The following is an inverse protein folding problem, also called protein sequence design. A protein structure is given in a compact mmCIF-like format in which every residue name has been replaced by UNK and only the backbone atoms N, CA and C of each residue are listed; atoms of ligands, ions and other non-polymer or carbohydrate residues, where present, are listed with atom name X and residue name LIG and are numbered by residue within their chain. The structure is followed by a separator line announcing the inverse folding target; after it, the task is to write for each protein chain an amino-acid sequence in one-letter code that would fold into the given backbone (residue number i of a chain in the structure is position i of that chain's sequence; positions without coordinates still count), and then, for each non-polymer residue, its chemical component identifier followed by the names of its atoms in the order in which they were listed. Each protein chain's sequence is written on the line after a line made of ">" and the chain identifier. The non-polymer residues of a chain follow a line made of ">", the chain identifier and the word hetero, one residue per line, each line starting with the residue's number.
data_IF_575099220579
#
_entry.id   IF_575099220579
#
_cell.length_a   1.000
_cell.length_b   1.000
_cell.length_c   1.000
_cell.angle_alpha   90.00
_cell.angle_beta   90.00
_cell.angle_gamma   90.00
#
_symmetry.space_group_name_H-M   'P 1'
#
loop_
_entity.id
_entity.type
_entity.pdbx_description
1 polymer ?
#
# COMPACT_ATOMS: atom_id res chain seq x y z
N UNK A 1 -40.46 1.61 5.89
CA UNK A 1 -39.17 1.50 5.17
C UNK A 1 -38.65 0.16 5.04
N UNK A 2 -37.62 -0.41 4.93
CA UNK A 2 -36.90 -1.24 4.89
C UNK A 2 -35.97 -0.87 5.85
N UNK A 3 -35.32 -1.36 6.88
CA UNK A 3 -34.32 -1.16 7.98
C UNK A 3 -32.78 -1.05 7.62
N UNK A 4 -31.53 0.16 7.61
CA UNK A 4 -30.76 -0.16 6.89
C UNK A 4 -29.78 -1.36 7.53
N UNK A 5 -29.04 -1.25 6.43
CA UNK A 5 -27.78 -2.43 6.29
C UNK A 5 -26.95 -2.80 7.49
N UNK A 6 -27.02 -2.02 8.31
CA UNK A 6 -26.19 -2.12 9.53
C UNK A 6 -26.70 -2.30 10.91
N UNK A 7 -28.54 -2.88 10.59
CA UNK A 7 -28.89 -3.23 11.60
C UNK A 7 -29.07 -4.80 11.08
N UNK A 8 -29.04 -5.49 10.27
CA UNK A 8 -29.14 -6.82 9.62
C UNK A 8 -27.45 -7.63 9.82
N UNK A 9 -26.44 -6.68 9.47
CA UNK A 9 -25.32 -6.59 9.85
C UNK A 9 -25.23 -7.04 11.43
N UNK A 10 -25.05 -6.16 12.19
CA UNK A 10 -25.57 -6.25 13.52
C UNK A 10 -26.48 -7.39 14.27
N UNK A 11 -27.43 -7.86 13.35
CA UNK A 11 -28.08 -9.19 14.27
C UNK A 11 -27.32 -10.65 13.27
N UNK A 12 -26.67 -10.18 12.16
CA UNK A 12 -26.06 -11.30 11.77
C UNK A 12 -25.18 -11.60 12.83
N UNK A 13 -24.56 -10.16 13.43
CA UNK A 13 -22.87 -11.25 14.37
C UNK A 13 -23.37 -10.68 15.98
N UNK A 14 -24.64 -10.51 16.31
CA UNK A 14 -25.11 -10.71 17.56
C UNK A 14 -24.79 -9.36 18.27
N UNK A 15 -24.47 -8.57 17.95
CA UNK A 15 -23.69 -6.94 17.99
C UNK A 15 -25.02 -5.79 18.61
N UNK A 16 -26.31 -6.23 18.31
CA UNK A 16 -27.16 -5.53 18.33
C UNK A 16 -27.68 -5.69 20.49
N UNK A 17 -28.55 -4.52 20.76
CA UNK A 17 -28.73 -4.64 22.02
C UNK A 17 -30.01 -5.69 21.93
N UNK A 18 -30.92 -5.84 23.30
CA UNK A 18 -32.16 -6.69 23.47
C UNK A 18 -33.53 -5.69 22.94
N UNK A 19 -33.23 -4.83 23.22
CA UNK A 19 -34.34 -3.95 22.44
C UNK A 19 -34.47 -4.07 21.18
N UNK A 20 -33.40 -3.33 20.24
CA UNK A 20 -33.32 -3.25 19.16
C UNK A 20 -33.30 -4.57 18.05
N UNK A 21 -32.96 -5.69 19.12
CA UNK A 21 -33.08 -7.37 18.17
C UNK A 21 -34.66 -7.65 18.35
N UNK A 22 -35.30 -6.39 19.30
CA UNK A 22 -36.69 -7.22 19.68
C UNK A 22 -37.71 -6.61 18.51
N UNK A 23 -37.28 -5.32 17.97
CA UNK A 23 -37.42 -4.38 17.28
C UNK A 23 -37.18 -5.13 15.69
N UNK A 24 -36.27 -5.56 15.67
CA UNK A 24 -35.70 -5.92 14.18
C UNK A 24 -36.40 -7.00 14.11
N UNK A 25 -36.59 -8.34 14.89
CA UNK A 25 -37.16 -9.63 14.55
C UNK A 25 -38.88 -9.14 14.45
N UNK A 26 -39.19 -8.08 15.24
CA UNK A 26 -40.58 -7.70 15.03
C UNK A 26 -40.89 -6.98 13.35
N UNK A 27 -39.68 -6.29 12.69
CA UNK A 27 -39.86 -6.29 11.05
C UNK A 27 -39.21 -7.09 10.28
N UNK A 28 -38.58 -8.44 10.71
CA UNK A 28 -38.58 -9.51 9.93
C UNK A 28 -39.55 -10.43 10.01
N UNK A 29 -40.63 -10.52 10.81
CA UNK A 29 -41.98 -10.74 11.02
C UNK A 29 -42.86 -10.34 9.73
N UNK A 30 -42.66 -8.83 9.30
CA UNK A 30 -43.34 -8.39 8.02
C UNK A 30 -42.79 -8.16 7.20
N UNK A 31 -41.65 -8.00 7.53
CA UNK A 31 -40.72 -7.94 5.85
C UNK A 31 -40.33 -8.98 4.98
N UNK A 32 -40.88 -9.55 3.69
CA UNK A 32 -39.97 -10.64 3.50
C UNK A 32 -38.62 -10.23 2.61
N UNK A 33 -37.92 -8.90 2.04
CA UNK A 33 -37.10 -8.60 1.35
C UNK A 33 -36.02 -8.47 2.72
N UNK A 34 -35.94 -8.17 3.78
CA UNK A 34 -34.97 -8.22 4.89
C UNK A 34 -34.82 -9.82 5.10
N UNK A 35 -35.95 -10.48 5.55
CA UNK A 35 -35.58 -11.95 5.39
C UNK A 35 -35.05 -12.34 4.54
N UNK A 36 -35.00 -12.21 3.29
CA UNK A 36 -33.78 -12.95 1.97
C UNK A 36 -32.66 -12.18 2.24
N UNK A 37 -32.58 -11.24 2.31
CA UNK A 37 -31.31 -10.49 2.63
C UNK A 37 -30.20 -11.26 3.96
N UNK A 38 -30.81 -10.99 4.53
CA UNK A 38 -30.78 -12.17 5.85
C UNK A 38 -30.01 -13.18 5.89
N UNK A 39 -30.70 -14.42 4.72
CA UNK A 39 -30.94 -15.65 4.59
C UNK A 39 -29.37 -16.04 3.08
N UNK A 40 -29.56 -14.66 2.50
CA UNK A 40 -28.30 -14.70 1.25
C UNK A 40 -27.23 -14.30 2.36
N UNK A 41 -27.13 -13.18 3.07
CA UNK A 41 -25.84 -13.07 3.95
C UNK A 41 -25.20 -14.46 5.34
N UNK A 42 -26.18 -15.12 5.64
CA UNK A 42 -26.02 -16.41 6.13
C UNK A 42 -25.73 -17.22 5.26
N UNK A 43 -26.05 -17.85 4.03
CA UNK A 43 -25.18 -19.00 3.03
C UNK A 43 -24.24 -18.21 2.58
N UNK A 44 -23.92 -16.70 2.41
CA UNK A 44 -22.43 -16.70 2.32
C UNK A 44 -21.84 -17.05 3.41
N UNK A 45 -21.89 -17.11 4.66
CA UNK A 45 -21.23 -17.15 5.57
C UNK A 45 -21.25 -18.75 5.92
N UNK A 46 -22.35 -19.46 5.43
CA UNK A 46 -21.80 -21.19 5.32
C UNK A 46 -20.85 -21.40 4.19
N UNK A 47 -21.03 -20.74 2.85
CA UNK A 47 -19.78 -21.04 1.96
C UNK A 47 -18.43 -20.54 2.65
N UNK A 48 -18.21 -19.54 3.46
CA UNK A 48 -16.91 -19.17 3.46
C UNK A 48 -16.60 -20.09 4.50
N UNK A 49 -17.48 -20.62 5.67
CA UNK A 49 -17.14 -21.59 6.52
C UNK A 49 -16.82 -23.16 6.27
N UNK A 50 -17.26 -23.31 4.60
CA UNK A 50 -16.83 -24.72 4.16
C UNK A 50 -15.30 -24.00 3.29
N UNK A 51 -14.95 -22.71 3.14
CA UNK A 51 -13.80 -22.80 2.70
C UNK A 51 -12.65 -23.43 3.19
N UNK A 52 -11.78 -23.85 3.45
CA UNK A 52 -10.64 -24.24 3.51
C UNK A 52 -9.43 -23.44 3.10
N UNK A 53 -8.71 -22.73 3.68
CA UNK A 53 -7.80 -21.95 3.14
C UNK A 53 -6.07 -22.85 2.50
N UNK A 54 -5.90 -22.91 1.49
CA UNK A 54 -4.39 -23.85 1.05
C UNK A 54 -3.90 -23.77 2.18
N UNK A 55 -2.99 -24.66 3.04
CA UNK A 55 -1.88 -24.78 4.02
C UNK A 55 -1.00 -24.21 3.52
N UNK A 56 -0.23 -22.86 3.81
CA UNK A 56 1.16 -22.65 3.41
C UNK A 56 1.69 -23.33 3.91
N UNK A 57 2.96 -24.04 3.10
CA UNK A 57 4.04 -24.82 4.06
C UNK A 57 5.08 -23.73 4.28
N UNK A 58 4.76 -23.82 5.89
CA UNK A 58 5.31 -22.49 6.39
C UNK A 58 6.91 -23.02 6.55
N UNK A 59 7.28 -24.18 6.41
CA UNK A 59 8.66 -24.40 6.84
C UNK A 59 9.13 -24.87 8.48
N UNK A 60 7.96 -24.26 9.29
CA UNK A 60 7.95 -24.50 10.54
C UNK A 60 6.61 -24.93 10.94
N UNK A 61 6.63 -26.05 11.99
CA UNK A 61 5.16 -26.15 12.77
C UNK A 61 4.73 -25.40 13.61
N UNK A 62 3.64 -25.29 13.33
CA UNK A 62 3.62 -23.90 14.46
C UNK A 62 2.96 -24.89 15.45
N UNK A 63 3.37 -24.92 16.81
CA UNK A 63 3.05 -25.60 17.98
C UNK A 63 2.33 -25.08 18.79
N UNK A 64 1.42 -25.07 18.51
CA UNK A 64 -0.31 -24.71 19.10
C UNK A 64 0.17 -25.10 21.25
N UNK A 65 1.26 -24.27 21.84
CA UNK A 65 0.83 -24.92 22.77
C UNK A 65 -0.55 -25.28 23.69
N UNK A 66 -0.44 -26.45 24.11
CA UNK A 66 -1.74 -26.80 24.46
C UNK A 66 -1.95 -26.23 25.73
N UNK A 67 -3.35 -25.35 25.92
CA UNK A 67 -3.78 -24.95 26.85
C UNK A 67 -2.48 -24.80 28.32
N UNK A 68 -1.65 -23.89 28.16
CA UNK A 68 -0.59 -23.48 29.25
C UNK A 68 -2.11 -22.97 30.29
N UNK A 69 -1.80 -23.74 31.36
CA UNK A 69 -2.72 -23.45 32.58
C UNK A 69 -2.14 -21.65 33.03
N UNK A 70 -3.36 -20.82 32.87
CA UNK A 70 -2.95 -19.29 32.75
C UNK A 70 -2.11 -19.35 34.22
N UNK A 71 -0.74 -18.16 34.19
CA UNK A 71 -0.16 -18.14 34.71
C UNK A 71 -0.99 -17.46 36.14
N UNK A 72 -1.08 -17.95 37.04
CA UNK A 72 -2.37 -17.38 38.27
C UNK A 72 -0.97 -15.96 39.05
N UNK A 73 -1.77 -15.04 38.16
CA UNK A 73 -0.46 -13.77 38.76
C UNK A 73 -1.15 -13.19 39.90
N UNK A 74 -0.61 -13.11 40.99
CA UNK A 74 -1.35 -12.80 42.56
C UNK A 74 -1.66 -11.64 41.92
N UNK A 75 -3.37 -11.28 42.73
CA UNK A 75 -4.16 -9.91 42.98
C UNK A 75 -3.65 -9.16 43.67
N UNK A 76 -2.35 -8.61 43.18
CA UNK A 76 -1.84 -7.45 43.70
C UNK A 76 -2.16 -6.13 42.86
N UNK A 77 -3.32 -5.55 43.24
CA UNK A 77 -4.19 -4.29 42.73
C UNK A 77 -4.11 -3.85 41.51
N UNK A 78 -4.81 -3.70 40.38
CA UNK A 78 -4.52 -2.88 39.70
C UNK A 78 -4.79 -1.51 40.02
N UNK A 79 -3.77 -0.38 40.07
CA UNK A 79 -3.01 0.88 39.82
C UNK A 79 -2.81 0.94 38.53
N UNK A 80 -3.06 1.33 37.75
CA UNK A 80 -2.35 1.39 36.23
C UNK A 80 -2.11 2.76 36.45
N UNK A 81 -0.63 2.91 35.66
CA UNK A 81 -0.07 4.07 35.57
C UNK A 81 -0.47 4.64 34.48
N UNK A 82 -1.55 5.29 34.59
CA UNK A 82 -2.38 6.44 33.52
C UNK A 82 -1.01 6.96 32.34
N UNK A 83 0.32 6.73 32.79
CA UNK A 83 1.03 7.35 31.67
C UNK A 83 1.26 6.36 30.62
N UNK A 84 0.88 5.11 30.14
CA UNK A 84 0.70 4.11 29.32
C UNK A 84 -0.38 5.10 28.19
N UNK A 85 -0.79 5.87 28.36
CA UNK A 85 -2.01 6.56 26.65
C UNK A 85 -0.94 7.55 26.61
N UNK A 86 0.10 7.76 27.02
CA UNK A 86 1.00 9.07 26.26
C UNK A 86 1.86 8.35 25.51
N UNK A 87 2.43 7.09 25.95
CA UNK A 87 3.33 7.11 24.53
C UNK A 87 2.83 6.36 23.26
N UNK A 88 1.52 5.66 23.66
CA UNK A 88 0.66 5.31 22.22
C UNK A 88 -0.31 6.26 21.43
N UNK A 89 -0.49 7.63 22.05
CA UNK A 89 -0.58 8.50 21.30
C UNK A 89 0.18 9.51 20.98
N UNK A 90 1.78 9.27 21.16
CA UNK A 90 3.07 9.90 20.55
C UNK A 90 3.38 8.88 19.26
N UNK A 91 3.12 7.48 19.32
CA UNK A 91 3.13 6.79 18.14
C UNK A 91 2.20 6.53 17.13
N UNK A 92 1.00 7.37 17.61
CA UNK A 92 0.08 7.17 16.52
C UNK A 92 -0.03 8.64 15.80
N UNK A 93 0.48 9.78 16.26
CA UNK A 93 1.03 11.31 15.66
C UNK A 93 1.93 10.90 14.79
N UNK A 94 3.15 9.98 15.04
CA UNK A 94 4.48 10.13 14.46
C UNK A 94 3.78 9.14 13.44
N UNK A 95 3.08 8.15 13.52
CA UNK A 95 2.92 7.48 12.34
C UNK A 95 1.63 8.41 11.47
N UNK A 96 0.80 9.25 11.40
CA UNK A 96 0.19 10.31 11.06
C UNK A 96 1.03 10.94 10.16
N UNK A 97 1.88 11.72 11.15
CA UNK A 97 2.81 12.86 10.44
C UNK A 97 3.53 11.85 9.26
N UNK A 98 3.78 10.87 9.44
CA UNK A 98 4.38 10.12 8.23
C UNK A 98 4.02 9.99 7.14
N UNK A 99 2.75 9.52 7.24
CA UNK A 99 1.66 9.19 5.91
C UNK A 99 1.38 10.59 5.13
N UNK A 100 1.16 11.58 6.38
CA UNK A 100 0.85 12.70 5.88
C UNK A 100 1.99 14.06 4.79
N UNK A 101 3.27 13.21 5.23
CA UNK A 101 4.39 13.76 5.15
C UNK A 101 4.42 15.41 5.84
N UNK A 102 4.81 15.48 6.91
CA UNK A 102 4.32 17.02 7.50
C UNK A 102 5.87 17.41 7.81
N UNK A 103 6.39 18.09 7.05
CA UNK A 103 7.74 19.12 7.80
C UNK A 103 7.57 19.96 8.23
N UNK A 104 8.05 19.84 9.81
CA UNK A 104 8.36 20.91 10.63
C UNK A 104 9.77 21.10 10.60
N UNK A 105 9.75 22.69 10.55
CA UNK A 105 11.21 23.34 10.40
C UNK A 105 10.64 24.64 11.13
N UNK A 106 11.82 24.36 12.27
CA UNK A 106 11.98 25.34 13.68
C UNK A 106 13.35 26.26 13.47
N UNK A 107 12.88 27.39 12.96
CA UNK A 107 13.92 28.64 12.32
C UNK A 107 14.07 29.98 13.78
N UNK A 108 14.77 30.71 13.21
CA UNK A 108 14.41 32.40 14.22
C UNK A 108 13.37 33.16 13.89
N UNK A 109 12.80 32.14 12.99
CA UNK A 109 11.54 33.59 12.44
C UNK A 109 10.48 32.50 12.33
N UNK A 110 10.53 31.21 13.98
CA UNK A 110 9.16 30.76 14.06
C UNK A 110 8.86 29.50 13.68
N UNK A 111 7.50 28.85 13.73
CA UNK A 111 7.11 27.29 13.90
C UNK A 111 6.58 27.47 12.10
N UNK A 112 6.94 26.69 11.34
CA UNK A 112 6.64 26.49 9.90
C UNK A 112 6.04 25.27 10.14
N UNK A 113 4.62 25.11 9.36
CA UNK A 113 4.28 23.76 9.18
C UNK A 113 4.07 23.59 7.85
N UNK A 114 4.20 22.54 7.24
CA UNK A 114 4.42 22.10 5.73
C UNK A 114 3.79 20.68 5.55
N UNK A 115 2.44 20.58 5.04
CA UNK A 115 1.76 19.59 5.09
C UNK A 115 0.93 19.45 3.58
N UNK A 116 1.50 18.76 2.58
CA UNK A 116 1.12 18.69 1.36
C UNK A 116 2.08 18.08 0.30
N UNK A 117 1.32 16.52 -0.28
CA UNK A 117 2.33 16.12 -1.45
C UNK A 117 1.44 16.83 -2.78
N UNK A 118 2.17 18.11 -2.85
CA UNK A 118 2.12 19.23 -4.09
C UNK A 118 3.43 18.98 -4.84
N UNK A 119 3.18 18.89 -5.88
CA UNK A 119 4.79 18.71 -6.93
C UNK A 119 5.99 19.46 -6.35
N UNK A 120 7.06 18.61 -6.58
CA UNK A 120 8.34 19.01 -6.80
C UNK A 120 8.55 20.40 -7.96
N UNK A 121 8.43 21.49 -6.87
CA UNK A 121 9.75 22.79 -8.18
C UNK A 121 10.39 22.80 -6.61
N UNK A 122 11.30 22.43 -7.09
CA UNK A 122 12.62 22.62 -6.38
C UNK A 122 13.42 23.56 -6.98
N UNK A 123 12.69 24.83 -6.13
CA UNK A 123 13.88 25.82 -5.60
C UNK A 123 15.08 25.78 -4.77
N UNK A 124 15.99 25.04 -5.43
CA UNK A 124 17.09 24.95 -4.55
C UNK A 124 18.03 26.45 -5.01
N UNK A 125 17.58 27.27 -4.02
CA UNK A 125 18.78 28.03 -3.51
C UNK A 125 20.16 27.69 -2.84
N UNK A 126 20.86 27.10 -3.75
CA UNK A 126 22.26 26.91 -2.64
C UNK A 126 23.42 28.10 -3.03
N UNK A 127 23.26 28.22 -1.31
CA UNK A 127 24.17 29.50 -0.69
C UNK A 127 26.27 29.05 -1.09
N UNK A 128 26.50 29.95 -1.81
CA UNK A 128 27.96 30.04 -2.12
C UNK A 128 28.81 30.09 -1.27
N UNK A 129 29.66 29.08 -0.64
CA UNK A 129 31.08 29.41 -0.57
C UNK A 129 31.64 28.53 -1.15
N UNK A 130 33.32 29.05 -1.85
CA UNK A 130 34.05 28.79 -2.60
C UNK A 130 35.17 27.41 -1.80
N UNK A 131 35.40 26.80 -3.02
CA UNK A 131 36.84 26.30 -3.07
C UNK A 131 37.24 25.45 -4.48
N UNK A 132 38.40 26.18 -4.77
CA UNK A 132 39.38 26.11 -5.90
C UNK A 132 39.88 24.67 -6.36
N UNK A 133 39.21 23.95 -7.45
CA UNK A 133 39.94 23.45 -8.41
C UNK A 133 39.51 23.58 -9.67
N UNK A 134 40.55 24.36 -10.74
CA UNK A 134 40.43 24.08 -11.85
C UNK A 134 40.17 22.93 -12.84
N UNK A 135 39.25 22.85 -13.28
CA UNK A 135 38.65 22.04 -14.51
C UNK A 135 37.72 22.75 -15.05
N UNK A 136 38.81 23.09 -16.23
CA UNK A 136 37.82 23.71 -17.44
C UNK A 136 37.07 22.76 -18.13
N UNK A 137 35.72 22.73 -18.00
CA UNK A 137 34.96 22.61 -19.15
C UNK A 137 33.96 24.39 -19.73
N UNK A 138 34.90 24.32 -21.09
CA UNK A 138 34.28 25.24 -21.83
C UNK A 138 32.42 25.02 -21.95
N UNK A 139 32.01 25.83 -21.51
CA UNK A 139 30.53 26.40 -21.33
C UNK A 139 29.89 26.85 -22.99
N UNK A 140 29.56 25.98 -23.82
CA UNK A 140 29.15 26.16 -24.93
C UNK A 140 27.69 26.93 -24.79
N UNK A 141 27.96 27.82 -24.64
CA UNK A 141 26.67 29.39 -24.61
C UNK A 141 25.63 28.45 -25.69
N UNK A 142 24.64 27.32 -25.29
CA UNK A 142 23.45 27.31 -26.27
C UNK A 142 22.79 28.48 -25.90
N UNK A 143 22.77 29.29 -26.84
CA UNK A 143 22.21 30.60 -27.24
C UNK A 143 21.09 29.93 -28.06
N UNK A 144 19.57 30.11 -27.14
CA UNK A 144 18.65 30.07 -27.44
C UNK A 144 18.21 30.29 -28.68
N UNK A 145 17.93 29.27 -29.56
CA UNK A 145 17.49 30.32 -30.81
C UNK A 145 16.07 31.19 -30.86
N UNK A 146 16.90 32.42 -30.59
CA UNK A 146 15.66 33.34 -30.50
C UNK A 146 14.32 33.14 -31.69
N UNK A 147 14.01 32.56 -31.34
CA UNK A 147 12.00 32.28 -32.36
C UNK A 147 12.20 33.71 -32.66
N UNK A 148 12.48 34.25 -34.10
CA UNK A 148 11.91 35.27 -34.57
C UNK A 148 10.62 34.97 -35.15
N UNK A 149 9.27 35.98 -34.11
CA UNK A 149 8.34 36.04 -34.39
C UNK A 149 7.71 35.71 -35.91
N UNK A 150 8.50 36.34 -36.89
CA UNK A 150 7.91 35.92 -38.00
C UNK A 150 8.29 34.06 -38.92
N UNK A 151 8.91 33.55 -38.17
CA UNK A 151 8.74 32.23 -37.91
C UNK A 151 7.23 31.27 -37.71
N UNK A 152 7.35 31.72 -36.20
CA UNK A 152 5.90 31.61 -36.10
C UNK A 152 4.59 31.98 -36.76
N UNK A 153 4.58 33.18 -37.49
CA UNK A 153 3.25 33.42 -38.23
C UNK A 153 3.54 32.48 -39.31
N UNK A 154 4.81 32.29 -39.76
CA UNK A 154 4.83 30.89 -41.24
C UNK A 154 4.40 29.79 -40.33
N UNK A 155 5.11 29.20 -39.18
CA UNK A 155 4.52 28.15 -38.91
C UNK A 155 2.88 27.80 -38.70
N UNK A 156 2.39 29.01 -38.18
CA UNK A 156 0.58 28.90 -37.72
C UNK A 156 -0.13 28.79 -39.57
N UNK A 157 0.46 29.81 -39.99
CA UNK A 157 -0.05 29.30 -41.81
C UNK A 157 -0.03 28.06 -42.04
N UNK A 158 1.41 27.88 -42.45
CA UNK A 158 1.42 25.78 -42.71
C UNK A 158 0.55 24.90 -41.38
N UNK A 159 0.38 25.50 -40.31
CA UNK A 159 -0.59 24.38 -39.54
C UNK A 159 -2.13 24.71 -39.88
N UNK A 160 -2.55 26.13 -40.14
CA UNK A 160 -3.59 25.97 -40.55
C UNK A 160 -4.18 25.80 -42.50
N UNK A 161 -3.34 25.30 -43.22
CA UNK A 161 -3.16 25.19 -44.47
C UNK A 161 -3.27 23.11 -44.29
N UNK A 162 -2.71 22.37 -43.41
CA UNK A 162 -2.50 21.59 -43.04
C UNK A 162 -4.39 21.17 -42.60
N UNK A 163 -4.44 21.64 -41.36
CA UNK A 163 -5.71 21.65 -40.98
C UNK A 163 -6.71 21.50 -42.02
N UNK A 164 -6.77 22.71 -43.33
CA UNK A 164 -7.76 22.85 -44.27
C UNK A 164 -7.37 21.71 -45.01
N UNK A 165 -6.32 21.18 -45.46
CA UNK A 165 -6.05 20.11 -45.97
C UNK A 165 -7.29 18.50 -45.67
N UNK A 166 -6.74 18.48 -44.00
CA UNK A 166 -7.23 17.81 -43.59
C UNK A 166 -8.72 17.57 -43.51
N UNK A 167 -9.61 19.18 -43.12
CA UNK A 167 -10.77 18.95 -42.79
C UNK A 167 -11.57 18.43 -44.58
N UNK A 168 -10.76 18.93 -45.44
CA UNK A 168 -10.91 18.99 -46.60
C UNK A 168 -11.45 17.61 -46.86
N UNK A 169 -10.30 16.47 -46.94
CA UNK A 169 -10.16 14.92 -47.50
C UNK A 169 -10.94 14.20 -46.72
N UNK A 170 -10.62 15.02 -45.22
CA UNK A 170 -11.65 14.09 -44.27
C UNK A 170 -12.93 14.05 -44.41
N UNK A 171 -13.92 15.32 -45.57
CA UNK A 171 -14.78 15.43 -45.20
C UNK A 171 -15.21 14.40 -46.61
N UNK A 172 -15.09 14.76 -47.81
CA UNK A 172 -15.13 13.84 -48.96
C UNK A 172 -14.71 12.44 -48.74
N UNK A 173 -14.43 12.07 -47.58
CA UNK A 173 -14.06 10.48 -47.54
C UNK A 173 -15.41 9.90 -46.40
N UNK A 174 -15.63 10.76 -45.58
CA UNK A 174 -16.50 10.85 -44.72
C UNK A 174 -18.13 10.66 -45.22
N UNK A 175 -18.46 12.09 -46.66
CA UNK A 175 -19.68 12.23 -47.10
C UNK A 175 -19.89 10.32 -48.17
N UNK A 176 -18.75 10.47 -48.46
CA UNK A 176 -19.21 8.64 -49.60
C UNK A 176 -19.30 7.74 -48.82
N UNK A 177 -18.60 7.42 -47.64
CA UNK A 177 -18.84 6.88 -46.55
C UNK A 177 -19.96 6.42 -45.25
N UNK A 178 -20.30 7.37 -45.25
CA UNK A 178 -21.44 7.64 -44.19
C UNK A 178 -22.92 6.94 -44.79
N UNK A 179 -22.88 7.46 -45.89
CA UNK A 179 -24.27 7.41 -46.01
C UNK A 179 -24.86 6.01 -46.21
N UNK A 180 -24.16 4.78 -45.59
CA UNK A 180 -24.54 3.31 -45.67
C UNK A 180 -24.80 2.65 -44.80
N UNK A 181 -24.11 3.12 -43.37
CA UNK A 181 -24.35 2.27 -42.42
C UNK A 181 -25.40 2.93 -41.08
N UNK A 182 -26.29 2.35 -41.54
CA UNK A 182 -27.63 2.53 -40.41
C UNK A 182 -27.19 2.71 -38.69
N UNK A 183 -27.33 3.43 -37.87
CA UNK A 183 -27.19 3.68 -36.56
C UNK A 183 -27.18 2.41 -36.12
N UNK A 184 -27.94 1.63 -36.28
CA UNK A 184 -28.20 0.33 -35.60
C UNK A 184 -26.88 -1.06 -36.15
N UNK A 185 -26.00 -0.22 -37.20
CA UNK A 185 -24.80 -0.99 -37.55
C UNK A 185 -23.56 -0.61 -36.73
N UNK A 186 -23.81 1.01 -36.45
CA UNK A 186 -22.67 1.68 -35.53
C UNK A 186 -22.77 1.15 -34.08
N UNK A 187 -23.86 1.06 -34.07
CA UNK A 187 -23.92 0.57 -32.77
C UNK A 187 -23.64 -0.92 -32.70
N UNK A 188 -23.93 -1.19 -32.99
CA UNK A 188 -23.14 -3.13 -33.65
C UNK A 188 -21.56 -3.49 -33.56
N UNK A 189 -21.41 -2.17 -33.96
CA UNK A 189 -19.72 -2.19 -34.05
C UNK A 189 -19.10 -1.13 -33.40
N UNK A 190 -19.66 -0.40 -32.42
CA UNK A 190 -19.46 0.48 -31.08
C UNK A 190 -19.25 -0.84 -30.22
N UNK A 191 -20.02 -2.36 -29.83
CA UNK A 191 -20.38 -3.06 -29.36
C UNK A 191 -19.40 -4.08 -29.75
N UNK A 192 -18.91 -4.46 -30.39
CA UNK A 192 -18.18 -5.28 -31.24
C UNK A 192 -16.19 -4.82 -30.39
N UNK A 193 -16.28 -3.59 -30.92
CA UNK A 193 -15.22 -2.80 -30.30
C UNK A 193 -14.72 -2.86 -29.22
N UNK A 194 -16.24 -2.85 -28.54
CA UNK A 194 -15.83 -2.49 -27.01
C UNK A 194 -15.47 -4.16 -26.32
N UNK A 195 -16.10 -5.20 -26.73
CA UNK A 195 -15.77 -6.86 -26.54
C UNK A 195 -14.61 -6.83 -26.77
N UNK A 196 -14.15 -6.74 -27.80
CA UNK A 196 -12.94 -6.73 -28.21
C UNK A 196 -11.58 -5.64 -27.61
N UNK A 197 -11.92 -4.88 -27.02
CA UNK A 197 -11.18 -3.97 -26.55
C UNK A 197 -10.59 -4.86 -24.89
N UNK A 198 -12.10 -5.10 -24.59
CA UNK A 198 -12.75 -5.94 -23.17
C UNK A 198 -11.49 -7.06 -23.18
N UNK A 199 -11.44 -7.77 -24.45
CA UNK A 199 -11.13 -8.87 -24.25
C UNK A 199 -9.22 -8.90 -24.18
N UNK A 200 -8.74 -8.09 -24.92
CA UNK A 200 -6.94 -7.55 -24.61
C UNK A 200 -7.14 -6.96 -23.38
N UNK A 201 -7.66 -6.20 -22.44
CA UNK A 201 -7.50 -5.61 -21.74
C UNK A 201 -7.61 -6.82 -20.29
N UNK A 202 -8.70 -7.70 -20.44
CA UNK A 202 -8.09 -9.09 -19.93
C UNK A 202 -7.04 -9.45 -19.64
N UNK A 203 -6.34 -9.95 -20.79
CA UNK A 203 -5.12 -10.75 -21.26
C UNK A 203 -4.22 -9.85 -20.57
N UNK A 204 -4.18 -8.44 -20.85
CA UNK A 204 -2.87 -7.45 -20.30
C UNK A 204 -2.88 -7.96 -18.73
N UNK A 205 -4.05 -7.62 -18.30
CA UNK A 205 -4.39 -7.45 -16.95
C UNK A 205 -3.79 -8.81 -16.04
N UNK A 206 -4.03 -10.40 -16.60
CA UNK A 206 -3.22 -11.23 -16.35
C UNK A 206 -2.03 -11.72 -16.33
N UNK A 207 -1.28 -10.87 -17.94
CA UNK A 207 0.23 -10.91 -17.64
C UNK A 207 1.13 -9.71 -16.58
N UNK A 208 0.37 -8.90 -16.53
CA UNK A 208 0.82 -7.83 -15.41
C UNK A 208 0.10 -8.68 -13.82
N UNK A 209 -0.15 -9.40 -13.60
CA UNK A 209 -0.64 -10.14 -12.18
C UNK A 209 0.28 -11.21 -12.19
N UNK A 210 0.43 -11.62 -12.89
CA UNK A 210 2.23 -12.91 -13.14
C UNK A 210 2.69 -12.42 -13.09
N UNK A 211 3.42 -10.84 -13.56
CA UNK A 211 4.55 -10.11 -13.18
C UNK A 211 4.93 -10.08 -11.87
N UNK A 212 3.85 -9.11 -11.04
CA UNK A 212 3.83 -8.69 -10.18
C UNK A 212 3.87 -10.46 -9.00
N UNK A 213 3.23 -11.37 -9.05
CA UNK A 213 3.21 -12.40 -8.40
C UNK A 213 4.50 -12.93 -8.25
N UNK A 214 5.73 -13.17 -9.84
CA UNK A 214 6.83 -13.19 -9.98
C UNK A 214 8.10 -12.58 -8.92
N UNK A 215 7.74 -11.25 -9.07
CA UNK A 215 8.40 -9.84 -8.17
C UNK A 215 8.32 -10.32 -6.87
N UNK A 216 6.82 -10.49 -6.49
CA UNK A 216 7.13 -10.92 -5.15
C UNK A 216 7.57 -12.29 -4.33
N UNK A 217 7.52 -12.80 -5.16
CA UNK A 217 8.37 -14.39 -4.65
C UNK A 217 9.83 -14.83 -5.01
N UNK A 218 10.14 -13.44 -5.59
CA UNK A 218 11.67 -13.14 -5.60
C UNK A 218 12.41 -12.46 -4.59
N UNK A 219 11.61 -11.10 -4.26
CA UNK A 219 11.37 -10.68 -2.88
C UNK A 219 11.86 -11.49 -1.69
N UNK A 220 10.53 -12.61 -1.30
CA UNK A 220 10.15 -13.08 -0.44
C UNK A 220 11.21 -14.17 -0.38
N UNK A 221 12.03 -14.87 -0.99
CA UNK A 221 13.02 -15.74 -1.06
C UNK A 221 14.45 -14.61 -0.87
N UNK A 222 14.66 -13.71 -1.15
CA UNK A 222 15.69 -13.03 -0.49
C UNK A 222 15.61 -12.62 0.78
N UNK A 223 14.29 -12.41 1.15
CA UNK A 223 14.33 -12.13 2.88
C UNK A 223 14.41 -13.14 3.48
N UNK A 224 14.27 -14.43 3.05
CA UNK A 224 14.25 -15.22 3.69
C UNK A 224 15.60 -15.88 4.09
N UNK A 225 16.84 -16.06 2.83
CA UNK A 225 18.31 -15.89 3.05
C UNK A 225 18.80 -14.76 3.98
N UNK A 226 17.90 -13.30 4.03
CA UNK A 226 18.77 -12.66 4.88
C UNK A 226 18.40 -12.89 6.48
N UNK A 227 16.79 -13.35 6.42
CA UNK A 227 16.53 -13.45 8.15
C UNK A 227 17.01 -14.63 8.27
N UNK A 228 17.81 -15.72 7.61
CA UNK A 228 18.65 -16.75 7.75
C UNK A 228 19.97 -16.44 7.88
N UNK A 229 20.52 -15.69 7.12
CA UNK A 229 21.82 -15.26 7.66
C UNK A 229 21.89 -14.16 9.16
N UNK A 230 20.83 -13.56 9.12
CA UNK A 230 20.66 -12.77 10.74
C UNK A 230 20.84 -13.99 12.00
N UNK A 231 19.82 -14.63 11.70
CA UNK A 231 19.93 -15.50 12.75
C UNK A 231 21.07 -16.39 13.06
N UNK A 232 21.53 -17.04 11.71
CA UNK A 232 23.01 -17.41 11.78
C UNK A 232 23.96 -16.46 12.82
N UNK A 233 24.40 -15.49 12.52
CA UNK A 233 25.16 -14.41 12.88
C UNK A 233 24.88 -14.08 14.58
N UNK A 234 23.82 -13.94 15.09
CA UNK A 234 23.05 -14.32 16.14
C UNK A 234 23.50 -15.52 16.94
N UNK A 235 23.68 -16.83 16.64
CA UNK A 235 23.80 -17.79 17.12
C UNK A 235 25.06 -18.05 17.21
N UNK A 236 25.91 -17.68 16.35
CA UNK A 236 27.76 -17.62 16.32
C UNK A 236 27.80 -16.18 17.67
N UNK A 237 27.64 -15.34 17.77
CA UNK A 237 27.64 -13.98 18.64
C UNK A 237 27.13 -14.81 20.39
N UNK A 238 26.05 -15.64 20.60
CA UNK A 238 25.94 -16.37 21.43
C UNK A 238 26.56 -17.22 21.83
N UNK A 239 27.22 -18.17 20.89
CA UNK A 239 27.98 -19.45 21.14
C UNK A 239 29.33 -19.08 21.36
N UNK A 240 29.86 -18.04 20.59
CA UNK A 240 30.94 -16.71 21.03
C UNK A 240 30.95 -16.29 23.05
N UNK A 241 29.93 -15.65 23.30
CA UNK A 241 29.74 -15.59 24.59
C UNK A 241 29.89 -16.47 25.44
N UNK A 242 29.33 -17.47 25.07
CA UNK A 242 28.86 -19.01 25.82
C UNK A 242 30.70 -19.35 26.12
N UNK A 243 31.47 -19.46 25.10
CA UNK A 243 32.61 -20.46 25.25
C UNK A 243 33.31 -18.82 25.81
N UNK A 244 32.94 -17.72 25.77
CA UNK A 244 34.01 -16.95 26.93
C UNK A 244 33.59 -16.39 28.04
N UNK A 245 32.45 -17.04 28.42
CA UNK A 245 32.24 -17.18 29.67
C UNK A 245 32.94 -18.35 30.66
N UNK A 246 32.41 -19.63 30.25
CA UNK A 246 33.01 -20.72 30.15
C UNK A 246 34.68 -20.65 30.40
N UNK A 247 35.20 -20.13 29.62
CA UNK A 247 37.13 -19.74 29.82
C UNK A 247 37.31 -18.57 31.13
N UNK A 248 36.75 -17.81 31.80
CA UNK A 248 36.60 -16.94 32.48
C UNK A 248 36.06 -18.00 33.48
N UNK A 249 35.29 -18.82 33.25
CA UNK A 249 34.71 -19.70 34.95
C UNK A 249 36.07 -20.53 35.29
N UNK A 250 36.58 -21.33 34.31
CA UNK A 250 37.66 -22.38 34.43
C UNK A 250 39.01 -21.47 35.10
N UNK A 251 38.73 -20.26 34.42
CA UNK A 251 40.16 -19.48 35.10
C UNK A 251 40.02 -19.12 36.77
N UNK A 252 38.66 -18.66 36.92
CA UNK A 252 38.64 -18.47 38.41
C UNK A 252 38.48 -19.75 39.18
N UNK A 253 38.01 -21.12 38.92
CA UNK A 253 38.72 -22.59 39.38
C UNK A 253 40.04 -22.17 39.55
N UNK A 254 40.34 -22.28 38.38
CA UNK A 254 42.26 -22.70 38.58
C UNK A 254 43.17 -21.46 39.73
N UNK A 255 42.28 -20.36 39.60
CA UNK A 255 42.96 -19.49 40.46
C UNK A 255 42.68 -19.81 41.72
N UNK A 256 41.37 -20.09 42.08
CA UNK A 256 40.90 -20.64 43.75
C UNK A 256 41.97 -22.13 44.06
N UNK A 257 41.83 -23.01 43.10
CA UNK A 257 42.49 -24.10 43.49
C UNK A 257 43.87 -24.09 43.56
N UNK A 258 44.47 -22.37 43.49
CA UNK A 258 46.00 -22.33 44.19
C UNK A 258 46.65 -21.67 45.04
N UNK A 259 45.21 -21.02 45.73
CA UNK A 259 45.35 -20.42 47.08
C UNK A 259 45.46 -21.10 48.29
N UNK A 260 44.70 -22.37 47.58
CA UNK A 260 44.87 -23.34 49.01
C UNK A 260 46.18 -24.28 49.26
N UNK A 261 47.07 -23.78 48.70
CA UNK A 261 48.44 -24.89 48.77
C UNK A 261 48.99 -23.66 49.33
#
# INVERSE_FOLDING_TARGET
>A
MCESNELIVGFLYDELTSGERKEFQAHLAACSECRVELDELRSTRTHLALWSPPLPDLGFRVISGGSAPAPALPRRTRLAPVFAFAAAAVVVLAAAAAIANVEIRYGTDGLQVRTGWAGQAQGAQVQAQPDASSGEVRAVNASAPTVDPATFGELDRRLRAIEASMTRESSVQLASTQNRMSDAELLRQVRQMLSDAQSRQRTDNAHQMLQILRDVQQQHASDIVRIQQGLDQYQGMTNAEIAQSRDMFNQWIRASARQEK
#
